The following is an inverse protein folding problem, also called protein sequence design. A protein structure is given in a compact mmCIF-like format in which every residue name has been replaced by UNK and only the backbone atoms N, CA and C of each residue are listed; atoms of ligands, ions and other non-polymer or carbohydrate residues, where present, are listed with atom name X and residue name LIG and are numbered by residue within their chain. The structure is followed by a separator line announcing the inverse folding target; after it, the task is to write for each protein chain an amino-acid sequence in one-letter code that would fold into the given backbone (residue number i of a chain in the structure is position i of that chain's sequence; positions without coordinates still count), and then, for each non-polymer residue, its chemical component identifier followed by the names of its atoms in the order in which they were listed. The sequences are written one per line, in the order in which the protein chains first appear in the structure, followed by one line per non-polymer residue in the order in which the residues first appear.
data_IF_021850459011
#
_entry.id   IF_021850459011
#
_cell.length_a   1.000
_cell.length_b   1.000
_cell.length_c   1.000
_cell.angle_alpha   90.00
_cell.angle_beta   90.00
_cell.angle_gamma   90.00
#
_symmetry.space_group_name_H-M   'P 1'
#
loop_
_entity.id
_entity.type
_entity.pdbx_description
1 polymer ?
#
# COMPACT_ATOMS: atom_id res chain seq x y z
N UNK A 1 -26.72 -0.18 -12.47
CA UNK A 1 -25.55 0.79 -12.58
C UNK A 1 -24.89 1.05 -10.93
N UNK A 2 -23.91 0.37 -10.30
CA UNK A 2 -22.97 0.34 -9.37
C UNK A 2 -22.38 1.52 -9.55
N UNK A 3 -22.88 2.40 -8.63
CA UNK A 3 -21.85 3.67 -8.44
C UNK A 3 -20.40 3.24 -7.79
N UNK A 4 -19.68 3.33 -8.56
CA UNK A 4 -18.31 3.05 -7.68
C UNK A 4 -17.81 3.87 -6.60
N UNK A 5 -17.58 3.12 -5.29
CA UNK A 5 -17.31 3.69 -4.08
C UNK A 5 -16.18 4.15 -3.77
N UNK A 6 -15.37 5.39 -4.94
CA UNK A 6 -14.25 5.64 -4.60
C UNK A 6 -14.26 7.02 -4.37
N UNK A 7 -13.05 7.19 -3.08
CA UNK A 7 -12.84 8.25 -2.32
C UNK A 7 -11.51 9.26 -2.99
N UNK A 8 -10.46 8.26 -3.66
CA UNK A 8 -9.25 8.70 -4.58
C UNK A 8 -8.20 8.48 -3.95
N UNK A 9 -6.70 8.81 -4.40
CA UNK A 9 -5.02 8.73 -3.72
C UNK A 9 -5.35 10.26 -3.50
N UNK A 10 -4.88 10.69 -2.65
CA UNK A 10 -4.20 11.98 -2.55
C UNK A 10 -2.89 12.18 -3.82
N UNK A 11 -2.83 13.54 -4.25
CA UNK A 11 -2.31 14.04 -5.01
C UNK A 11 -0.83 14.36 -4.50
N UNK A 12 0.39 13.96 -5.57
CA UNK A 12 1.91 14.24 -4.77
C UNK A 12 2.37 13.17 -3.97
N UNK A 13 3.20 13.05 -3.23
CA UNK A 13 3.85 11.96 -2.66
C UNK A 13 3.11 11.65 -1.03
N UNK A 14 2.95 10.57 -0.78
CA UNK A 14 2.28 10.12 0.26
C UNK A 14 2.95 8.83 1.33
N UNK A 15 2.68 8.93 3.01
CA UNK A 15 2.75 7.83 3.06
C UNK A 15 1.72 7.16 3.59
N UNK A 16 1.36 5.98 3.30
CA UNK A 16 0.22 4.82 3.37
C UNK A 16 0.65 4.50 4.71
N UNK A 17 -0.52 4.19 5.24
CA UNK A 17 -0.19 4.51 7.32
C UNK A 17 -1.44 3.82 7.36
N UNK A 18 -1.47 2.40 7.73
CA UNK A 18 -2.39 1.34 8.82
C UNK A 18 -2.77 2.05 9.83
N UNK A 19 -4.05 1.70 10.06
CA UNK A 19 -5.04 1.93 10.71
C UNK A 19 -4.82 1.03 12.31
N UNK A 20 -4.86 0.04 12.10
CA UNK A 20 -4.30 -0.94 12.76
C UNK A 20 -2.95 -0.64 13.63
N UNK A 21 -2.12 -0.42 13.40
CA UNK A 21 -0.39 -0.56 13.60
C UNK A 21 -0.13 0.86 13.30
N UNK A 22 -0.54 1.71 13.01
CA UNK A 22 0.33 3.15 12.70
C UNK A 22 1.57 3.04 12.19
N UNK A 23 1.89 2.08 11.47
CA UNK A 23 2.76 1.77 11.10
C UNK A 23 2.85 2.22 9.26
N UNK A 24 3.64 2.90 8.54
CA UNK A 24 3.56 2.78 7.37
C UNK A 24 3.94 1.79 6.05
N UNK A 25 3.65 1.46 4.89
CA UNK A 25 4.28 1.08 3.79
C UNK A 25 5.74 1.13 3.48
N UNK A 26 6.68 0.38 3.21
CA UNK A 26 7.91 0.15 3.53
C UNK A 26 8.30 -0.88 2.29
N UNK A 27 8.98 -0.44 1.63
CA UNK A 27 10.13 -1.43 1.02
C UNK A 27 11.23 -1.40 1.71
N UNK A 28 10.97 -3.32 1.89
CA UNK A 28 12.02 -3.85 2.98
C UNK A 28 13.72 -3.25 2.69
N UNK A 29 14.25 -2.82 3.10
CA UNK A 29 15.44 -1.98 3.29
C UNK A 29 16.05 -1.39 1.98
N UNK A 30 14.87 -0.55 1.80
CA UNK A 30 14.88 0.38 0.80
C UNK A 30 15.66 0.08 -0.58
N UNK A 31 14.76 -0.97 -0.77
CA UNK A 31 15.99 -2.03 -2.19
C UNK A 31 15.16 -1.83 -3.15
N UNK A 32 15.86 -1.64 -4.13
CA UNK A 32 15.46 -1.15 -5.81
C UNK A 32 15.13 -1.98 -6.18
N UNK A 33 15.28 -3.54 -5.76
CA UNK A 33 14.98 -4.49 -7.19
C UNK A 33 13.63 -4.69 -6.89
N UNK A 34 13.43 -5.74 -8.42
CA UNK A 34 12.01 -6.20 -8.77
C UNK A 34 12.05 -7.39 -7.88
N UNK A 35 10.31 -7.84 -6.93
CA UNK A 35 10.34 -8.36 -6.14
C UNK A 35 10.18 -8.12 -4.81
N UNK A 36 11.21 -7.09 -4.59
CA UNK A 36 11.62 -6.66 -2.99
C UNK A 36 10.27 -6.88 -2.29
N UNK A 37 10.18 -7.07 -1.26
CA UNK A 37 8.99 -6.98 -0.43
C UNK A 37 8.34 -5.96 -0.02
N UNK A 38 7.22 -5.42 0.58
CA UNK A 38 6.08 -4.20 0.61
C UNK A 38 6.20 -4.73 2.21
N UNK A 39 6.76 -3.87 3.27
CA UNK A 39 6.42 -4.73 4.71
C UNK A 39 5.73 -3.09 5.63
N UNK A 40 5.17 -3.74 6.81
CA UNK A 40 4.41 -2.46 7.40
C UNK A 40 6.39 -2.17 8.50
N UNK A 41 6.30 -1.03 8.48
CA UNK A 41 7.64 -0.30 9.44
C UNK A 41 6.98 1.06 10.03
N UNK A 42 8.08 0.72 11.38
CA UNK A 42 7.92 2.88 11.80
C UNK A 42 7.87 3.77 10.50
N UNK A 43 7.20 4.85 10.91
CA UNK A 43 7.54 5.79 9.89
C UNK A 43 9.10 6.76 10.60
N UNK A 44 10.05 6.47 9.60
CA UNK A 44 11.37 7.06 9.50
C UNK A 44 11.27 8.41 9.83
N UNK A 45 12.47 8.65 10.83
CA UNK A 45 12.68 10.53 10.70
C UNK A 45 13.31 10.58 9.74
N UNK A 46 13.46 12.27 9.77
CA UNK A 46 14.19 12.53 8.48
C UNK A 46 15.77 12.31 8.51
N UNK A 47 16.33 12.50 9.66
CA UNK A 47 17.76 11.90 10.47
C UNK A 47 18.01 10.51 10.13
N UNK A 48 16.97 9.59 9.85
CA UNK A 48 17.30 8.08 9.63
C UNK A 48 17.91 7.39 8.54
N UNK A 49 17.70 8.74 7.34
CA UNK A 49 18.06 8.60 5.68
C UNK A 49 17.20 7.48 5.12
N UNK A 50 17.21 7.52 3.96
CA UNK A 50 16.36 6.03 3.22
C UNK A 50 14.78 6.38 3.28
N UNK A 51 14.26 7.54 3.50
CA UNK A 51 12.84 8.09 3.81
C UNK A 51 11.56 7.74 2.36
N UNK A 52 12.46 7.86 1.46
CA UNK A 52 11.81 8.01 0.01
C UNK A 52 11.25 5.98 -0.59
N UNK A 53 11.99 5.25 0.35
CA UNK A 53 11.53 3.67 0.62
C UNK A 53 9.98 3.82 1.12
N UNK A 54 9.34 4.72 2.18
CA UNK A 54 8.40 4.94 2.14
C UNK A 54 7.46 5.71 1.75
N UNK A 55 7.83 6.54 0.90
CA UNK A 55 6.95 7.53 -0.05
C UNK A 55 6.36 6.86 -1.26
N UNK A 56 4.91 7.44 -1.33
CA UNK A 56 4.51 6.30 -2.89
C UNK A 56 3.31 7.84 -3.33
N UNK A 57 3.26 7.73 -4.74
CA UNK A 57 2.15 8.47 -5.53
C UNK A 57 1.15 7.61 -6.20
N UNK A 58 0.09 7.70 -6.61
CA UNK A 58 -1.10 7.54 -7.28
C UNK A 58 -0.69 7.87 -8.72
N UNK A 59 -0.62 7.25 -9.76
CA UNK A 59 -0.54 7.57 -11.79
C UNK A 59 -1.59 6.79 -12.01
N UNK A 60 -2.74 6.98 -12.51
CA UNK A 60 -3.49 5.96 -13.60
C UNK A 60 -3.46 4.47 -12.71
N UNK A 61 -4.23 4.76 -11.51
CA UNK A 61 -4.11 3.23 -10.74
C UNK A 61 -2.95 2.53 -9.86
N UNK A 62 -1.78 2.99 -10.39
CA UNK A 62 -0.69 2.37 -10.31
C UNK A 62 0.02 3.18 -9.11
N UNK A 63 0.48 2.78 -7.69
CA UNK A 63 1.20 2.81 -6.64
C UNK A 63 2.52 3.31 -7.06
N UNK A 64 3.35 3.81 -6.80
CA UNK A 64 4.95 4.16 -7.36
C UNK A 64 5.42 4.67 -5.88
N UNK A 65 6.48 3.58 -5.97
CA UNK A 65 7.61 3.78 -4.67
C UNK A 65 8.38 5.02 -5.43
N UNK A 66 8.77 5.88 -4.36
CA UNK A 66 9.50 7.19 -4.52
C UNK A 66 11.35 6.63 -4.85
N UNK A 67 11.50 5.80 -4.37
CA UNK A 67 13.19 5.37 -4.20
C UNK A 67 13.33 4.56 -5.24
N UNK A 68 12.40 3.28 -5.53
CA UNK A 68 12.45 2.55 -7.17
C UNK A 68 12.12 2.75 -8.05
N UNK A 69 10.91 4.04 -8.23
CA UNK A 69 9.67 4.47 -9.10
C UNK A 69 9.13 3.16 -9.75
N UNK A 70 8.99 1.84 -8.73
CA UNK A 70 8.38 0.77 -9.26
C UNK A 70 6.97 0.83 -8.43
N UNK A 71 5.79 0.30 -9.27
CA UNK A 71 4.67 0.07 -8.84
C UNK A 71 4.32 -1.26 -7.44
N UNK A 72 3.75 -0.98 -6.68
CA UNK A 72 3.07 -2.03 -5.87
C UNK A 72 2.53 -2.64 -6.65
N UNK A 73 2.68 -4.48 -6.35
CA UNK A 73 2.66 -5.46 -6.96
C UNK A 73 1.91 -6.43 -6.30
N UNK A 74 1.39 -7.24 -6.80
CA UNK A 74 0.87 -8.60 -6.33
C UNK A 74 2.31 -10.07 -6.49
N UNK A 75 2.57 -10.52 -5.37
CA UNK A 75 3.84 -11.32 -5.89
C UNK A 75 3.06 -12.41 -6.71
N UNK A 76 3.92 -13.13 -7.47
CA UNK A 76 3.40 -13.90 -8.30
C UNK A 76 2.18 -13.39 -9.72
N UNK A 77 1.43 -12.18 -9.76
CA UNK A 77 1.06 -12.06 -10.69
C UNK A 77 -0.58 -12.67 -10.55
N UNK A 78 -0.62 -12.96 -9.70
CA UNK A 78 -2.17 -13.65 -9.53
C UNK A 78 -2.86 -12.88 -7.96
N UNK A 79 -4.21 -12.55 -8.41
CA UNK A 79 -5.00 -12.39 -7.24
C UNK A 79 -5.37 -13.89 -6.46
N UNK A 80 -4.46 -14.05 -5.71
CA UNK A 80 -4.58 -15.29 -4.60
C UNK A 80 -4.68 -14.92 -3.36
N UNK A 81 -5.20 -15.59 -2.14
CA UNK A 81 -5.70 -14.99 -0.69
C UNK A 81 -4.26 -15.30 -0.23
N UNK A 82 -3.64 -14.56 0.71
CA UNK A 82 -2.40 -14.32 1.06
C UNK A 82 -1.52 -14.41 0.44
N UNK A 83 -0.94 -13.58 -0.60
CA UNK A 83 -0.33 -13.33 -1.75
C UNK A 83 0.44 -12.13 -1.24
N UNK A 84 1.47 -12.07 -0.74
CA UNK A 84 2.45 -10.92 -0.50
C UNK A 84 2.51 -10.26 -1.78
N UNK A 85 2.95 -8.69 -0.69
CA UNK A 85 2.75 -7.49 -1.73
C UNK A 85 4.25 -7.45 -1.80
N UNK A 86 5.09 -7.28 -3.32
CA UNK A 86 6.27 -6.34 -3.21
C UNK A 86 6.30 -5.28 -4.18
N UNK A 87 7.25 -4.82 -5.12
CA UNK A 87 7.97 -4.07 -5.80
C UNK A 87 7.92 -4.17 -7.20
N UNK A 88 7.24 -3.76 -8.13
CA UNK A 88 8.16 -4.63 -9.50
C UNK A 88 7.49 -3.44 -10.58
N UNK A 89 8.51 -3.43 -12.20
CA UNK A 89 8.41 -2.72 -12.81
C UNK A 89 7.40 -2.53 -13.35
N UNK A 90 6.42 -1.07 -13.79
CA UNK A 90 5.38 -0.89 -14.14
C UNK A 90 4.90 -1.77 -15.52
N UNK A 91 3.93 -2.59 -15.54
CA UNK A 91 3.53 -3.43 -16.56
C UNK A 91 2.53 -2.71 -17.64
N UNK A 92 2.46 -2.57 -18.76
CA UNK A 92 1.55 -2.05 -19.67
C UNK A 92 0.34 -2.00 -19.31
N UNK A 93 -0.59 -1.47 -19.78
CA UNK A 93 -1.76 -1.30 -19.29
C UNK A 93 -2.76 -2.21 -19.88
N UNK A 94 -2.08 -3.52 -20.83
CA UNK A 94 -3.17 -4.52 -21.17
C UNK A 94 -3.16 -5.92 -20.70
N UNK A 95 -2.25 -5.71 -19.55
CA UNK A 95 -1.46 -7.08 -18.27
C UNK A 95 -1.76 -6.41 -17.05
N UNK A 96 -2.40 -5.70 -16.34
CA UNK A 96 -1.22 -5.30 -14.76
C UNK A 96 -2.32 -5.14 -13.81
N UNK A 97 -3.27 -6.67 -14.15
CA UNK A 97 -3.84 -7.12 -12.99
C UNK A 97 -3.47 -6.92 -11.38
N UNK A 98 -2.44 -7.15 -11.40
CA UNK A 98 -1.61 -7.50 -10.08
C UNK A 98 -0.96 -5.69 -9.52
N UNK A 99 -1.04 -4.86 -10.61
CA UNK A 99 -0.20 -3.75 -9.83
C UNK A 99 -1.69 -2.36 -9.66
N UNK A 100 -2.48 -2.89 -10.21
CA UNK A 100 -3.96 -1.47 -10.41
C UNK A 100 -4.91 -1.29 -8.90
N UNK A 101 -4.85 -0.44 -7.94
CA UNK A 101 -5.29 -0.15 -6.89
C UNK A 101 -6.21 0.89 -7.05
N UNK A 102 -7.34 0.90 -6.21
CA UNK A 102 -8.45 1.70 -5.60
C UNK A 102 -8.67 2.02 -4.55
N UNK A 103 -8.93 3.65 -3.74
CA UNK A 103 -9.00 3.46 -2.50
C UNK A 103 -10.68 3.72 -2.40
N UNK A 104 -11.26 3.04 -1.80
CA UNK A 104 -12.75 2.91 -1.69
C UNK A 104 -13.30 3.59 -0.22
N UNK A 105 -14.39 4.12 -0.10
CA UNK A 105 -15.09 4.84 0.96
C UNK A 105 -14.95 4.05 2.04
N UNK A 106 -14.75 2.76 2.48
CA UNK A 106 -14.30 2.24 3.50
C UNK A 106 -12.94 2.10 4.09
N UNK A 107 -11.71 2.97 3.35
CA UNK A 107 -10.73 2.76 3.72
C UNK A 107 -9.84 1.87 3.12
N UNK A 108 -10.04 0.84 2.41
CA UNK A 108 -9.45 0.21 1.52
C UNK A 108 -8.79 0.46 0.86
N UNK A 109 -7.69 -0.35 0.54
CA UNK A 109 -6.93 -0.13 -0.48
C UNK A 109 -7.18 -1.52 -1.88
N UNK A 110 -8.30 -1.45 -2.71
CA UNK A 110 -8.61 -2.86 -3.21
C UNK A 110 -7.82 -2.88 -4.56
N UNK A 111 -7.71 -3.98 -4.89
CA UNK A 111 -7.58 -4.47 -6.51
C UNK A 111 -8.51 -3.99 -7.39
N UNK A 112 -7.87 -3.12 -8.49
CA UNK A 112 -8.71 -2.01 -9.73
C UNK A 112 -9.37 -3.39 -10.33
N UNK A 113 -9.43 -4.66 -10.15
CA UNK A 113 -9.92 -6.09 -10.85
C UNK A 113 -11.10 -6.73 -10.20
N UNK A 114 -10.67 -7.00 -9.05
CA UNK A 114 -11.70 -7.26 -7.85
C UNK A 114 -11.75 -6.56 -6.84
N UNK A 115 -12.43 -5.88 -6.62
CA UNK A 115 -13.00 -5.10 -5.54
C UNK A 115 -12.85 -5.49 -4.02
N UNK A 116 -13.35 -6.94 -4.09
CA UNK A 116 -12.96 -7.92 -2.77
C UNK A 116 -11.79 -8.76 -2.33
N UNK A 117 -10.49 -7.86 -2.78
CA UNK A 117 -9.45 -8.33 -2.61
C UNK A 117 -8.45 -7.05 -1.92
N UNK A 118 -8.48 -6.88 -0.99
CA UNK A 118 -7.71 -5.82 -0.09
C UNK A 118 -6.30 -6.21 0.18
N UNK A 119 -5.50 -4.87 0.10
CA UNK A 119 -4.28 -5.07 1.39
C UNK A 119 -4.70 -4.80 2.55
N UNK A 120 -3.90 -5.81 3.05
CA UNK A 120 -4.26 -7.01 4.93
C UNK A 120 -2.87 -6.42 5.29
N UNK A 121 -2.88 -6.31 6.43
CA UNK A 121 -1.83 -6.47 7.60
C UNK A 121 -2.00 -8.14 7.82
N UNK A 122 -1.39 -9.20 7.87
CA UNK A 122 -1.59 -10.65 8.62
C UNK A 122 -1.14 -10.36 9.94
N UNK A 123 -2.11 -10.79 10.62
CA UNK A 123 -3.07 -11.23 11.80
C UNK A 123 -2.87 -9.55 12.90
N UNK A 124 -2.81 -8.91 11.91
CA UNK A 124 -3.22 -7.20 12.27
C UNK A 124 -1.67 -7.07 13.43
N UNK A 125 -0.61 -7.39 12.62
CA UNK A 125 0.72 -7.20 13.50
C UNK A 125 1.28 -5.78 13.69
N UNK A 126 1.41 -5.78 14.57
CA UNK A 126 1.74 -3.95 14.82
C UNK A 126 3.48 -4.18 15.16
N UNK A 127 4.37 -5.21 14.88
CA UNK A 127 5.24 -4.97 14.54
C UNK A 127 6.17 -4.75 13.58
N UNK A 128 7.51 -4.27 13.64
CA UNK A 128 8.34 -3.62 12.03
C UNK A 128 8.17 -5.18 11.32
N UNK A 129 8.75 -5.24 10.14
CA UNK A 129 8.64 -6.15 9.19
C UNK A 129 7.43 -7.08 9.07
N UNK A 130 5.88 -6.65 9.49
CA UNK A 130 4.82 -7.22 9.92
C UNK A 130 4.81 -7.29 8.31
N UNK A 131 3.75 -8.32 7.80
CA UNK A 131 3.90 -8.50 6.40
C UNK A 131 2.07 -7.88 6.21
N UNK A 132 2.01 -7.47 4.58
CA UNK A 132 1.30 -6.88 3.95
C UNK A 132 1.13 -7.95 2.34
N UNK A 133 -0.12 -8.66 2.71
CA UNK A 133 -0.61 -9.42 2.00
C UNK A 133 -1.93 -9.03 1.27
N UNK A 134 -2.03 -9.85 -0.08
CA UNK A 134 -3.62 -9.88 -0.48
C UNK A 134 -4.56 -10.85 -0.12
N UNK A 135 -5.79 -10.06 0.83
CA UNK A 135 -6.66 -10.67 2.02
C UNK A 135 -8.09 -10.49 1.19
N UNK A 136 -9.44 -10.97 1.57
CA UNK A 136 -10.93 -10.88 1.24
C UNK A 136 -11.10 -9.53 1.91
N UNK A 137 -12.03 -8.76 1.42
CA UNK A 137 -12.80 -8.27 1.74
C UNK A 137 -13.58 -8.26 3.45
N UNK A 138 -12.97 -7.79 4.29
CA UNK A 138 -14.12 -8.05 5.29
C UNK A 138 -14.99 -6.94 5.58
N UNK A 139 -16.65 -7.44 5.95
CA UNK A 139 -17.16 -6.77 6.56
C UNK A 139 -17.63 -5.79 7.53
N UNK A 140 -18.27 -4.74 7.47
CA UNK A 140 -18.10 -4.06 8.79
C UNK A 140 -18.83 -4.33 9.75
N UNK A 141 -19.03 -6.03 9.95
CA UNK A 141 -19.03 -6.43 11.02
C UNK A 141 -18.19 -7.35 11.80
N UNK A 142 -17.13 -7.55 11.00
CA UNK A 142 -15.62 -8.08 11.26
C UNK A 142 -15.17 -7.29 12.08
N UNK A 143 -13.21 -7.09 12.63
CA UNK A 143 -12.89 -6.30 13.00
C UNK A 143 -11.78 -6.31 11.64
N UNK A 144 -11.59 -5.39 11.14
CA UNK A 144 -11.30 -4.59 9.80
C UNK A 144 -10.39 -3.75 9.53
N UNK A 145 -9.50 -3.55 11.16
CA UNK A 145 -9.10 -2.57 10.91
C UNK A 145 -7.57 -2.76 10.28
N UNK A 146 -7.03 -3.76 10.34
CA UNK A 146 -5.79 -4.45 9.47
C UNK A 146 -6.30 -4.27 8.14
N UNK A 147 -7.52 -4.41 7.59
CA UNK A 147 -7.73 -4.03 6.43
C UNK A 147 -8.18 -2.09 5.99
N UNK A 148 -7.59 -1.45 6.85
CA UNK A 148 -8.09 0.03 6.37
C UNK A 148 -6.73 0.69 6.90
N UNK A 149 -6.43 2.25 5.46
CA UNK A 149 -5.30 2.72 5.40
C UNK A 149 -5.85 4.31 5.26
N UNK A 150 -4.56 5.13 5.64
CA UNK A 150 -5.04 6.44 5.76
C UNK A 150 -3.79 7.17 5.33
N UNK A 151 -4.08 8.59 4.57
CA UNK A 151 -2.93 8.93 3.85
C UNK A 151 -2.18 10.27 4.78
N UNK A 152 -0.95 9.93 4.97
CA UNK A 152 0.10 10.99 5.21
C UNK A 152 0.81 12.11 4.54
N UNK A 153 -0.19 13.62 4.03
CA UNK A 153 0.92 13.73 2.73
C UNK A 153 2.51 14.33 3.48
N UNK A 154 3.69 14.19 1.87
CA UNK A 154 5.07 14.39 2.65
C UNK A 154 5.25 15.50 2.99
N UNK A 155 4.85 16.57 2.72
CA UNK A 155 4.68 17.80 3.05
C UNK A 155 4.12 18.28 4.33
N UNK A 156 3.31 17.68 4.82
CA UNK A 156 2.80 17.33 6.27
C UNK A 156 3.37 16.84 7.59
N UNK A 157 4.24 15.60 6.52
CA UNK A 157 5.07 14.98 7.76
C UNK A 157 6.41 15.55 7.95
N UNK A 158 6.93 16.42 7.15
CA UNK A 158 8.00 17.35 7.34
C UNK A 158 8.13 18.40 9.05
N UNK A 159 6.53 18.62 9.15
CA UNK A 159 6.13 19.32 10.62
C UNK A 159 5.99 18.65 11.51
N UNK A 160 5.22 16.63 11.52
CA UNK A 160 5.43 16.49 12.79
C UNK A 160 6.58 15.26 13.26
N UNK A 161 7.54 15.37 12.28
CA UNK A 161 9.13 14.44 12.76
C UNK A 161 10.20 15.29 12.81
N UNK A 162 10.31 16.42 13.22
CA UNK A 162 10.72 17.50 14.13
C UNK A 162 11.11 17.15 15.14
#
# INVERSE_FOLDING_TARGET
MHTRNLVGFPSGWFYIKSVCSNKVLDVCFASTEPGAEVIMYHLKKLDEGLIDNQLWRHEAGYLINKRSGMCLDITGGRLALMSRICQSPRKPNNKPHNQRWIYTKDYKIASMDNEDMVLDIENCSTEDFASVILYSRKSELEDHENQQWVFIPAGLAVVLLR
#
